data_IF_417043781258
#
_entry.id   IF_417043781258
#
_cell.length_a   1.000
_cell.length_b   1.000
_cell.length_c   1.000
_cell.angle_alpha   90.00
_cell.angle_beta   90.00
_cell.angle_gamma   90.00
#
_symmetry.space_group_name_H-M   'P 1'
#
loop_
_entity.id
_entity.type
_entity.pdbx_description
1 polymer ?
#
# COMPACT_ATOMS: atom_id res chain seq x y z
N UNK A 1 -2.88 -3.32 6.43
CA UNK A 1 -3.12 -4.34 5.37
C UNK A 1 -3.97 -5.72 5.67
N UNK A 2 -4.76 -6.08 5.08
CA UNK A 2 -5.31 -7.22 5.25
C UNK A 2 -5.29 -7.86 3.86
N UNK A 3 -4.96 -9.27 3.53
CA UNK A 3 -5.01 -9.96 2.72
C UNK A 3 -6.47 -10.60 2.54
N UNK A 4 -7.37 -10.25 1.07
CA UNK A 4 -8.83 -10.48 1.52
C UNK A 4 -8.67 -12.59 1.17
N UNK A 5 -8.04 -12.88 0.67
CA UNK A 5 -7.92 -14.39 0.40
C UNK A 5 -7.71 -15.09 1.52
N UNK A 6 -6.66 -14.87 2.10
CA UNK A 6 -6.14 -15.61 3.43
C UNK A 6 -6.50 -14.95 4.55
N UNK A 7 -7.69 -13.75 4.55
CA UNK A 7 -7.93 -12.71 5.58
C UNK A 7 -6.44 -12.54 6.42
N UNK A 8 -5.34 -12.57 6.26
CA UNK A 8 -3.67 -12.27 7.30
C UNK A 8 -3.95 -11.00 7.13
N UNK A 9 -3.91 -10.24 8.46
CA UNK A 9 -3.83 -8.74 9.26
C UNK A 9 -2.32 -8.42 9.33
N UNK A 10 -1.70 -8.06 8.35
CA UNK A 10 -0.28 -6.95 9.15
C UNK A 10 -0.97 -5.87 9.33
N UNK A 11 -0.62 -5.31 10.39
CA UNK A 11 -0.37 -3.78 11.13
C UNK A 11 0.94 -3.60 11.10
N UNK A 12 1.24 -2.49 10.45
CA UNK A 12 2.43 -1.66 10.66
C UNK A 12 2.82 -0.32 11.43
N UNK A 13 3.08 -0.26 12.69
CA UNK A 13 2.88 1.06 13.23
C UNK A 13 4.21 1.95 12.66
N UNK A 14 3.52 3.48 12.43
CA UNK A 14 4.06 4.26 12.03
C UNK A 14 3.54 5.55 12.59
N UNK A 15 4.74 6.56 12.77
CA UNK A 15 4.59 7.86 13.34
C UNK A 15 3.69 8.79 12.96
N UNK A 16 3.36 8.64 11.96
CA UNK A 16 2.43 9.48 10.26
C UNK A 16 2.05 8.87 9.18
N UNK A 17 0.73 9.05 9.64
CA UNK A 17 0.15 8.51 8.29
C UNK A 17 -0.04 9.59 6.72
N UNK A 18 1.30 9.58 6.85
CA UNK A 18 1.52 10.26 5.13
C UNK A 18 2.01 9.49 3.71
N UNK A 19 1.99 10.19 2.73
CA UNK A 19 1.63 9.21 1.36
C UNK A 19 3.04 8.43 1.40
N UNK A 20 4.24 9.13 1.63
CA UNK A 20 5.41 8.71 1.50
C UNK A 20 6.02 7.56 2.51
N UNK A 21 5.16 7.64 4.17
CA UNK A 21 5.24 6.12 4.56
C UNK A 21 4.29 5.26 4.38
N UNK A 22 3.48 5.33 3.48
CA UNK A 22 2.63 4.36 2.64
C UNK A 22 3.38 3.85 1.56
N UNK A 23 3.77 4.17 0.47
CA UNK A 23 5.01 4.02 -0.42
C UNK A 23 5.84 3.38 0.45
N UNK A 24 6.47 3.89 1.23
CA UNK A 24 7.65 3.02 2.15
C UNK A 24 7.16 1.49 2.61
N UNK A 25 6.54 1.35 3.46
CA UNK A 25 5.21 0.34 3.89
C UNK A 25 5.17 -0.43 2.44
N UNK A 26 4.56 0.03 1.70
CA UNK A 26 4.43 -1.19 0.05
C UNK A 26 6.12 -1.61 -0.29
N UNK A 27 6.38 -0.64 -0.64
CA UNK A 27 8.00 -1.23 -1.30
C UNK A 27 8.69 -2.08 -0.30
N UNK A 28 8.65 -1.87 0.80
CA UNK A 28 9.91 -2.32 2.03
C UNK A 28 9.16 -3.66 2.30
N UNK A 29 7.56 -3.73 3.07
CA UNK A 29 7.17 -4.38 3.87
C UNK A 29 6.55 -5.50 3.17
N UNK A 30 5.38 -5.24 1.95
CA UNK A 30 4.41 -6.11 1.32
C UNK A 30 5.10 -6.63 -0.03
N UNK A 31 5.61 -5.30 -1.13
CA UNK A 31 6.16 -6.35 -2.11
C UNK A 31 6.85 -7.55 -2.20
N UNK A 32 8.37 -7.42 -1.15
CA UNK A 32 9.42 -7.89 -1.04
C UNK A 32 8.50 -9.34 -0.73
N UNK A 33 7.83 -9.61 0.05
CA UNK A 33 6.98 -10.86 0.91
C UNK A 33 5.43 -11.49 0.08
N UNK A 34 5.18 -10.77 -0.60
CA UNK A 34 3.78 -11.11 -1.10
C UNK A 34 3.69 -10.76 -2.44
N UNK A 35 4.66 -10.27 -3.26
CA UNK A 35 4.97 -9.92 -4.69
C UNK A 35 3.98 -8.50 -4.78
N UNK A 36 4.16 -7.73 -5.90
CA UNK A 36 2.97 -6.64 -6.45
C UNK A 36 1.49 -6.78 -6.43
N UNK A 37 0.50 -6.57 -5.01
CA UNK A 37 -0.65 -6.70 -4.97
C UNK A 37 -1.43 -6.10 -6.73
N UNK A 38 -2.77 -7.06 -6.77
CA UNK A 38 -3.45 -6.69 -8.30
C UNK A 38 -4.23 -5.24 -7.97
N UNK A 39 -4.55 -4.82 -7.04
CA UNK A 39 -5.49 -4.20 -6.63
C UNK A 39 -5.23 -3.58 -5.23
N UNK A 40 -5.13 -2.29 -4.64
CA UNK A 40 -5.78 -1.91 -3.21
C UNK A 40 -7.22 -1.15 -2.82
N UNK A 41 -7.25 -1.52 -2.14
CA UNK A 41 -8.98 -1.17 -1.90
C UNK A 41 -8.33 -0.01 -0.51
N UNK A 42 -8.36 0.65 -0.38
CA UNK A 42 -8.48 1.98 0.73
C UNK A 42 -10.03 3.31 1.07
N UNK A 43 -9.57 3.80 2.31
CA UNK A 43 -10.72 4.60 2.63
C UNK A 43 -10.64 5.61 1.65
N UNK A 44 -9.82 6.33 0.71
CA UNK A 44 -9.57 7.36 0.24
C UNK A 44 -8.91 8.35 0.72
N UNK A 45 -7.91 7.97 2.01
CA UNK A 45 -7.53 8.82 2.73
C UNK A 45 -6.52 9.62 2.20
N UNK A 46 -5.99 10.90 2.58
CA UNK A 46 -5.11 11.99 1.55
C UNK A 46 -3.64 11.21 1.43
N UNK A 47 -3.34 10.32 2.16
CA UNK A 47 -2.45 9.33 2.26
C UNK A 47 -2.28 8.16 1.03
N UNK A 48 -3.28 8.17 0.41
CA UNK A 48 -3.94 7.29 -0.46
C UNK A 48 -4.22 7.54 -1.68
N UNK A 49 -4.62 9.03 -2.09
CA UNK A 49 -4.81 9.23 -3.14
C UNK A 49 -4.32 10.45 -3.46
N UNK A 50 -2.67 10.88 -2.93
CA UNK A 50 -1.77 11.30 -3.52
C UNK A 50 -1.14 10.92 -4.54
N UNK A 51 -0.75 12.11 -5.18
CA UNK A 51 0.05 12.11 -6.88
C UNK A 51 1.22 10.81 -6.37
N UNK A 52 1.96 10.82 -5.68
CA UNK A 52 3.10 9.37 -5.65
C UNK A 52 2.86 8.51 -5.12
N UNK A 53 1.11 8.11 -4.52
CA UNK A 53 0.83 7.05 -4.73
C UNK A 53 0.09 6.34 -5.94
N UNK A 54 -0.82 7.37 -6.30
CA UNK A 54 -1.04 7.32 -8.27
C UNK A 54 0.09 6.30 -9.50
N UNK A 55 0.99 7.56 -8.92
CA UNK A 55 2.23 6.98 -9.69
C UNK A 55 2.81 5.63 -9.65
N UNK A 56 2.98 5.33 -8.18
CA UNK A 56 3.55 4.03 -7.81
C UNK A 56 2.96 2.88 -8.08
N UNK A 57 1.11 3.20 -8.17
CA UNK A 57 0.12 2.16 -8.64
C UNK A 57 0.54 1.96 -10.12
N UNK A 58 0.56 3.27 -11.02
CA UNK A 58 0.68 2.80 -12.34
C UNK A 58 2.11 2.48 -12.49
N UNK A 59 2.96 2.65 -12.00
CA UNK A 59 4.02 1.96 -12.35
C UNK A 59 4.22 0.50 -11.95
N UNK A 60 4.14 0.08 -11.09
CA UNK A 60 3.79 -1.13 -10.44
C UNK A 60 2.78 -2.08 -11.59
N UNK A 61 2.11 -1.27 -12.22
CA UNK A 61 1.27 -2.01 -12.53
C UNK A 61 -0.67 -2.10 -11.49
N UNK A 62 -0.65 -1.61 -10.65
CA UNK A 62 -1.41 -1.68 -9.42
C UNK A 62 -3.20 -1.41 -9.84
N UNK A 63 -4.26 -1.76 -9.43
CA UNK A 63 -5.48 -1.34 -9.68
C UNK A 63 -5.88 -0.09 -8.86
#
# INVERSE_FOLDING_TARGET
LVDHLTHFVEAIPTARATAQTVVKVLLEHIVPRYGVPESIDSDQGPHFTSKVIKALSEALGIR
#
